data_IF_581074377881
#
_entry.id   IF_581074377881
#
_cell.length_a   1.000
_cell.length_b   1.000
_cell.length_c   1.000
_cell.angle_alpha   90.00
_cell.angle_beta   90.00
_cell.angle_gamma   90.00
#
_symmetry.space_group_name_H-M   'P 1'
#
loop_
_entity.id
_entity.type
_entity.pdbx_description
1 polymer ?
#
# COMPACT_ATOMS: atom_id res chain seq x y z
N UNK A 1 -48.05 -34.69 56.41
CA UNK A 1 -47.18 -33.88 55.99
C UNK A 1 -45.98 -33.96 55.43
N UNK A 2 -45.63 -33.80 54.28
CA UNK A 2 -44.49 -34.37 53.51
C UNK A 2 -43.97 -32.82 53.33
N UNK A 3 -42.48 -32.97 54.16
CA UNK A 3 -41.36 -31.75 53.61
C UNK A 3 -41.00 -32.08 52.05
N UNK A 4 -40.97 -31.24 51.13
CA UNK A 4 -40.34 -31.47 50.24
C UNK A 4 -39.08 -30.04 50.18
N UNK A 5 -38.02 -30.87 49.98
CA UNK A 5 -36.89 -29.85 50.33
C UNK A 5 -36.61 -29.80 48.81
N UNK A 6 -36.67 -28.18 48.31
CA UNK A 6 -36.44 -27.63 47.54
C UNK A 6 -34.97 -27.73 47.29
N UNK A 7 -33.90 -27.91 46.60
CA UNK A 7 -32.60 -27.70 45.94
C UNK A 7 -32.69 -26.54 44.92
N UNK A 8 -32.34 -25.49 45.46
CA UNK A 8 -32.17 -24.42 44.30
C UNK A 8 -30.74 -24.34 44.17
N UNK A 9 -30.12 -24.96 43.12
CA UNK A 9 -28.87 -24.98 42.07
C UNK A 9 -28.70 -23.76 41.43
N UNK A 10 -28.19 -22.80 42.33
CA UNK A 10 -27.20 -21.79 41.38
C UNK A 10 -25.99 -22.55 40.54
N UNK A 11 -26.35 -22.58 39.49
CA UNK A 11 -25.68 -22.42 38.05
C UNK A 11 -25.01 -21.23 38.21
N UNK A 12 -23.79 -20.52 39.12
CA UNK A 12 -22.93 -19.60 38.84
C UNK A 12 -22.05 -19.81 37.34
N UNK A 13 -22.61 -19.21 36.22
CA UNK A 13 -22.10 -18.95 34.90
C UNK A 13 -20.94 -17.69 34.79
N UNK A 14 -19.66 -19.05 35.30
CA UNK A 14 -18.70 -17.72 35.01
C UNK A 14 -18.14 -18.10 33.46
N UNK A 15 -18.90 -16.51 32.82
CA UNK A 15 -18.59 -16.50 31.29
C UNK A 15 -17.41 -15.70 31.54
N UNK A 16 -16.11 -16.66 31.05
CA UNK A 16 -15.04 -15.75 30.60
C UNK A 16 -14.80 -15.18 29.53
N UNK A 17 -15.35 -13.60 30.49
CA UNK A 17 -14.76 -12.33 29.29
C UNK A 17 -13.18 -12.72 29.04
N UNK A 18 -12.93 -13.41 28.31
CA UNK A 18 -11.51 -13.68 27.48
C UNK A 18 -11.62 -11.98 26.75
N UNK A 19 -11.01 -11.18 27.41
CA UNK A 19 -10.80 -9.88 26.78
C UNK A 19 -10.38 -10.40 25.06
N UNK A 20 -11.53 -9.83 24.28
CA UNK A 20 -10.80 -10.01 22.74
C UNK A 20 -9.10 -9.68 23.00
N UNK A 21 -8.33 -10.38 22.33
CA UNK A 21 -6.84 -10.11 22.01
C UNK A 21 -6.98 -8.42 21.28
N UNK A 22 -6.35 -7.76 21.61
CA UNK A 22 -6.17 -6.48 20.79
C UNK A 22 -6.25 -6.63 19.54
N UNK A 23 -6.58 -6.51 18.55
CA UNK A 23 -6.34 -6.38 17.15
C UNK A 23 -5.02 -6.46 16.62
N UNK A 24 -3.96 -7.07 16.31
CA UNK A 24 -2.54 -6.76 15.96
C UNK A 24 -2.48 -5.59 14.67
N UNK A 25 -3.64 -5.22 14.74
CA UNK A 25 -4.03 -4.19 13.31
C UNK A 25 -3.44 -3.18 13.28
N UNK A 26 -2.72 -2.64 12.00
CA UNK A 26 -2.30 -1.31 11.59
C UNK A 26 -2.83 -0.41 11.72
N UNK A 27 -2.51 0.51 12.63
CA UNK A 27 -3.53 1.70 13.14
C UNK A 27 -2.49 2.77 12.08
N UNK A 28 -2.82 3.29 11.14
CA UNK A 28 -2.67 3.89 10.20
C UNK A 28 -2.79 4.17 9.44
N UNK A 29 -2.46 5.38 8.10
CA UNK A 29 -2.77 5.00 6.77
C UNK A 29 -1.74 4.93 6.20
N UNK A 30 -1.64 3.96 4.99
CA UNK A 30 -0.83 3.53 4.20
C UNK A 30 0.25 4.37 3.92
N UNK A 31 1.36 4.72 4.34
CA UNK A 31 2.37 5.62 4.04
C UNK A 31 3.74 4.91 2.87
N UNK A 32 4.57 5.84 2.19
CA UNK A 32 5.37 6.02 0.77
C UNK A 32 6.42 7.12 1.18
N UNK A 33 7.77 6.44 0.41
CA UNK A 33 8.50 7.31 0.42
C UNK A 33 9.32 7.41 -0.69
N UNK A 34 8.80 8.09 -1.87
CA UNK A 34 9.48 8.25 -3.33
C UNK A 34 10.89 8.99 -3.20
N UNK A 35 11.73 8.74 -3.76
CA UNK A 35 12.95 9.62 -4.19
C UNK A 35 13.28 8.94 -5.25
N UNK A 36 13.84 10.25 -6.28
CA UNK A 36 13.51 10.25 -7.92
C UNK A 36 15.49 10.76 -7.74
N UNK A 37 16.05 10.34 -8.82
CA UNK A 37 17.67 10.46 -9.21
C UNK A 37 17.69 11.44 -10.08
N UNK A 38 16.43 12.34 -10.93
CA UNK A 38 16.63 13.18 -11.72
C UNK A 38 14.90 13.38 -11.63
N UNK A 39 14.75 15.07 -12.21
CA UNK A 39 13.77 15.98 -12.17
C UNK A 39 14.19 17.43 -11.11
N UNK A 40 13.47 18.44 -10.94
CA UNK A 40 13.45 19.06 -10.10
C UNK A 40 13.19 18.33 -8.50
N UNK A 41 12.36 17.62 -8.44
CA UNK A 41 12.42 16.70 -7.41
C UNK A 41 13.49 15.90 -6.86
N UNK A 42 14.58 15.72 -7.67
CA UNK A 42 15.96 14.65 -7.73
C UNK A 42 16.41 14.75 -6.41
N UNK A 43 17.00 14.10 -5.62
CA UNK A 43 17.51 13.76 -4.11
C UNK A 43 16.18 14.69 -2.73
N UNK A 44 15.02 14.46 -3.49
CA UNK A 44 14.00 15.02 -2.26
C UNK A 44 13.16 13.84 -1.80
N UNK A 45 12.99 13.62 -0.38
CA UNK A 45 12.33 12.44 -0.05
C UNK A 45 11.02 12.75 -0.17
N UNK A 46 10.21 12.49 -0.74
CA UNK A 46 8.88 12.73 -1.12
C UNK A 46 7.76 11.57 -0.14
N UNK A 47 7.59 12.50 0.87
CA UNK A 47 6.76 10.97 1.62
C UNK A 47 5.73 11.68 1.67
N UNK A 48 4.39 10.26 1.54
CA UNK A 48 3.29 10.22 1.12
C UNK A 48 2.37 9.66 1.98
N UNK A 49 0.97 10.10 2.34
CA UNK A 49 0.43 9.05 2.51
C UNK A 49 -1.50 8.77 1.92
N UNK A 50 -1.67 7.77 2.02
CA UNK A 50 -3.09 7.22 1.41
C UNK A 50 -4.07 8.17 2.32
N UNK A 51 -5.21 9.07 1.48
CA UNK A 51 -5.84 9.94 2.31
C UNK A 51 -6.97 9.14 2.66
N UNK A 52 -7.14 8.05 2.92
CA UNK A 52 -8.31 6.86 3.15
C UNK A 52 -7.80 5.64 4.43
N UNK A 53 -7.95 6.30 5.45
CA UNK A 53 -7.61 5.42 6.87
C UNK A 53 -7.99 3.66 6.74
N UNK A 54 -9.31 3.93 5.75
CA UNK A 54 -10.53 3.24 5.98
C UNK A 54 -10.22 1.94 5.25
N UNK A 55 -9.66 2.10 3.58
CA UNK A 55 -9.45 1.48 2.99
C UNK A 55 -8.31 0.38 2.44
N UNK A 56 -8.96 -0.64 2.55
CA UNK A 56 -7.63 -1.87 2.26
C UNK A 56 -6.92 -1.57 0.49
N UNK A 57 -5.63 -0.85 0.90
CA UNK A 57 -4.69 -0.18 -0.04
C UNK A 57 -4.35 -1.30 -0.99
N UNK A 58 -4.02 -2.69 -0.07
CA UNK A 58 -3.32 -3.94 -0.59
C UNK A 58 -4.46 -5.00 -0.82
N UNK A 59 -4.72 -5.45 -1.88
CA UNK A 59 -5.47 -6.63 -2.34
C UNK A 59 -4.40 -7.95 -2.63
N UNK A 60 -4.69 -8.77 -2.52
CA UNK A 60 -4.11 -10.32 -2.73
C UNK A 60 -5.39 -11.04 -3.74
N UNK A 61 -4.76 -11.17 -4.79
CA UNK A 61 -5.71 -12.03 -5.83
C UNK A 61 -5.28 -13.30 -6.28
N UNK A 62 -6.04 -14.25 -5.20
CA UNK A 62 -5.81 -15.74 -5.36
C UNK A 62 -5.62 -16.15 -6.75
N UNK A 63 -7.17 -16.31 -7.49
CA UNK A 63 -6.77 -17.18 -8.96
C UNK A 63 -5.39 -16.50 -9.45
N UNK A 64 -4.48 -15.36 -9.42
CA UNK A 64 -3.74 -14.99 -9.92
C UNK A 64 -1.98 -14.85 -9.54
N UNK A 65 -2.10 -15.54 -8.44
CA UNK A 65 -1.01 -15.09 -7.16
C UNK A 65 -0.44 -13.65 -7.54
N UNK A 66 -1.08 -12.64 -7.09
CA UNK A 66 -0.76 -11.86 -7.01
C UNK A 66 -0.57 -10.62 -5.96
N UNK A 67 -0.07 -9.86 -5.63
CA UNK A 67 -1.11 -8.58 -4.51
C UNK A 67 -0.98 -7.53 -5.51
N UNK A 68 -1.88 -6.53 -5.25
CA UNK A 68 -2.25 -5.39 -5.66
C UNK A 68 -2.11 -4.25 -5.15
N UNK A 69 -1.03 -3.26 -5.05
CA UNK A 69 -1.80 -2.10 -4.43
C UNK A 69 -2.31 -0.86 -5.16
N UNK A 70 -3.11 -0.03 -4.53
CA UNK A 70 -4.23 0.61 -5.06
C UNK A 70 -4.16 1.86 -4.14
N UNK A 71 -3.62 2.98 -4.54
CA UNK A 71 -3.75 4.16 -3.19
C UNK A 71 -3.89 5.52 -3.87
N UNK A 72 -5.38 5.78 -3.73
CA UNK A 72 -6.19 7.18 -4.85
C UNK A 72 -7.05 7.74 -3.58
N UNK A 73 -7.38 8.86 -3.28
CA UNK A 73 -5.68 10.09 -3.57
C UNK A 73 -4.82 9.72 -2.33
N UNK A 74 -3.98 9.92 -3.17
CA UNK A 74 -2.43 9.75 -2.24
C UNK A 74 -2.38 11.30 -1.84
N UNK A 75 -1.83 11.77 -0.51
CA UNK A 75 -1.56 13.42 0.39
C UNK A 75 0.25 13.71 0.58
N UNK A 76 0.37 14.41 0.31
CA UNK A 76 2.43 14.61 0.96
C UNK A 76 2.15 15.15 2.01
N UNK A 77 2.85 14.85 3.50
CA UNK A 77 2.97 15.04 4.22
C UNK A 77 3.48 15.80 4.90
N UNK A 78 4.03 16.95 4.06
CA UNK A 78 4.51 18.75 3.85
C UNK A 78 4.71 19.11 2.79
N UNK A 79 4.51 20.59 2.73
CA UNK A 79 4.64 21.94 2.36
C UNK A 79 3.73 22.64 0.83
N UNK A 80 3.69 20.94 -0.39
CA UNK A 80 2.79 21.25 -1.23
C UNK A 80 1.64 20.58 -1.40
N UNK A 81 0.84 20.76 -1.65
CA UNK A 81 -0.50 20.27 -1.76
C UNK A 81 -0.77 19.06 -2.95
N UNK A 82 -0.67 17.92 -2.93
CA UNK A 82 -1.07 16.79 -3.87
C UNK A 82 -2.69 17.46 -4.25
N UNK A 83 -3.09 17.59 -5.91
CA UNK A 83 -4.27 17.14 -5.56
C UNK A 83 -5.04 15.83 -5.64
N UNK A 84 -6.66 15.46 -5.70
CA UNK A 84 -7.08 14.05 -5.34
C UNK A 84 -7.16 13.19 -6.30
N UNK A 85 -6.35 13.53 -7.69
CA UNK A 85 -6.12 12.50 -8.76
C UNK A 85 -4.95 12.65 -8.56
N UNK A 86 -4.07 12.29 -7.69
CA UNK A 86 -2.70 11.39 -7.32
C UNK A 86 -2.88 10.44 -6.68
N UNK A 87 -2.57 9.53 -6.96
CA UNK A 87 -1.75 8.30 -7.08
C UNK A 87 -0.68 7.50 -7.12
N UNK A 88 -0.74 6.28 -6.23
CA UNK A 88 0.87 5.38 -6.58
C UNK A 88 0.18 4.01 -6.46
N UNK A 89 0.57 2.94 -7.77
CA UNK A 89 -0.10 1.70 -8.04
C UNK A 89 0.13 0.78 -8.52
N UNK A 90 0.67 -0.52 -8.18
CA UNK A 90 1.20 -1.20 -8.54
C UNK A 90 0.78 -2.48 -7.91
N UNK A 91 2.00 -3.73 -8.72
CA UNK A 91 1.01 -4.92 -8.61
C UNK A 91 2.50 -5.73 -8.72
N UNK A 92 2.67 -6.90 -7.78
CA UNK A 92 3.95 -8.22 -7.53
C UNK A 92 3.10 -9.40 -7.80
N UNK A 93 3.99 -10.39 -8.16
CA UNK A 93 3.82 -11.73 -7.98
C UNK A 93 3.87 -12.36 -6.77
N UNK A 94 3.51 -13.44 -6.24
CA UNK A 94 3.65 -14.11 -5.05
C UNK A 94 2.94 -14.46 -4.37
N UNK A 95 2.69 -15.40 -3.09
CA UNK A 95 1.90 -15.55 -2.01
C UNK A 95 1.76 -14.65 -0.98
N UNK A 96 0.88 -15.01 -0.01
CA UNK A 96 0.33 -14.07 1.19
C UNK A 96 1.11 -15.00 2.39
N UNK A 97 1.62 -13.86 3.09
CA UNK A 97 2.47 -14.19 4.30
C UNK A 97 3.75 -14.64 4.15
N UNK A 98 4.73 -14.14 2.94
CA UNK A 98 5.96 -14.36 2.59
C UNK A 98 6.80 -13.28 2.22
N UNK A 99 7.51 -12.99 3.21
CA UNK A 99 8.90 -11.89 3.25
C UNK A 99 9.78 -12.48 2.23
N UNK A 100 10.61 -11.20 1.88
CA UNK A 100 12.20 -11.43 0.95
C UNK A 100 11.75 -11.15 -0.07
N UNK A 101 12.24 -11.64 -1.92
CA UNK A 101 12.06 -11.18 -2.80
C UNK A 101 11.05 -11.63 -3.85
N UNK A 102 10.19 -10.28 -4.57
CA UNK A 102 9.28 -10.79 -5.63
C UNK A 102 9.70 -9.87 -6.66
N UNK A 103 8.93 -9.77 -7.82
CA UNK A 103 9.22 -8.96 -9.17
C UNK A 103 7.42 -8.37 -9.22
N UNK A 104 7.50 -7.31 -9.48
CA UNK A 104 6.51 -6.45 -9.74
C UNK A 104 5.81 -7.06 -10.99
N UNK A 105 4.79 -7.09 -11.31
CA UNK A 105 3.99 -8.23 -12.03
C UNK A 105 3.03 -6.96 -12.99
N UNK A 106 2.48 -7.67 -14.52
CA UNK A 106 1.18 -6.86 -14.57
C UNK A 106 0.18 -7.16 -14.26
N UNK A 107 -0.97 -6.21 -13.68
CA UNK A 107 -2.20 -6.31 -13.81
C UNK A 107 -3.21 -7.03 -14.54
N UNK A 108 -2.39 -7.14 -15.84
CA UNK A 108 -3.27 -7.34 -16.95
C UNK A 108 -2.89 -8.78 -17.33
N UNK A 109 -1.70 -9.21 -16.76
CA UNK A 109 -1.43 -11.00 -17.05
C UNK A 109 -0.10 -10.63 -17.36
N UNK A 110 0.31 -12.11 -17.68
CA UNK A 110 1.92 -12.05 -18.26
C UNK A 110 2.15 -11.57 -19.34
N UNK A 111 2.84 -10.76 -19.74
CA UNK A 111 3.48 -9.94 -20.76
C UNK A 111 3.01 -8.50 -21.19
N UNK A 112 1.98 -7.91 -20.03
CA UNK A 112 2.04 -6.63 -19.66
C UNK A 112 3.14 -6.01 -19.52
N UNK A 113 3.69 -4.93 -20.59
CA UNK A 113 4.91 -4.25 -19.94
C UNK A 113 5.23 -3.51 -18.57
N UNK A 114 3.89 -3.57 -18.22
CA UNK A 114 3.98 -2.44 -16.64
C UNK A 114 2.77 -3.35 -15.43
N UNK A 115 3.51 -2.81 -14.07
CA UNK A 115 3.02 -3.42 -13.07
C UNK A 115 2.32 -2.10 -12.29
N UNK A 116 1.98 -0.67 -12.45
CA UNK A 116 0.90 0.50 -12.47
C UNK A 116 2.25 1.44 -12.70
N UNK A 117 1.58 2.62 -11.85
CA UNK A 117 2.28 4.01 -11.90
C UNK A 117 2.28 4.92 -10.83
N UNK A 118 3.00 6.27 -10.94
CA UNK A 118 2.64 7.06 -10.37
C UNK A 118 2.09 8.48 -10.32
N UNK A 119 1.08 9.22 -9.97
CA UNK A 119 1.02 10.11 -10.39
C UNK A 119 0.93 11.44 -9.44
N UNK A 120 1.95 12.24 -9.48
CA UNK A 120 1.77 13.35 -8.60
C UNK A 120 1.17 14.52 -8.96
N UNK A 121 0.20 15.28 -9.26
CA UNK A 121 0.07 16.04 -9.88
C UNK A 121 -0.72 17.10 -8.45
N UNK A 122 -0.02 18.45 -8.78
CA UNK A 122 -0.04 19.13 -7.67
C UNK A 122 -1.27 20.14 -7.59
N UNK A 123 -1.50 20.72 -6.87
CA UNK A 123 -2.31 21.87 -6.90
C UNK A 123 -2.11 23.33 -7.36
N UNK A 124 -0.92 23.52 -8.09
CA UNK A 124 -0.58 24.74 -8.62
C UNK A 124 0.03 24.04 -10.09
N UNK A 125 -0.61 22.84 -10.65
CA UNK A 125 -0.71 22.53 -11.66
C UNK A 125 0.42 21.68 -12.24
N UNK A 126 1.55 21.90 -11.44
CA UNK A 126 2.76 20.99 -11.88
C UNK A 126 2.31 19.73 -11.79
N UNK A 127 2.97 18.31 -12.38
CA UNK A 127 2.38 16.74 -12.69
C UNK A 127 3.56 16.34 -13.01
N UNK A 128 3.98 15.07 -12.13
CA UNK A 128 4.88 14.20 -12.39
C UNK A 128 4.21 13.05 -12.93
N UNK A 129 4.06 12.50 -13.70
CA UNK A 129 4.08 10.82 -14.06
C UNK A 129 5.27 9.95 -14.90
N UNK A 130 4.94 8.87 -13.53
CA UNK A 130 5.89 7.84 -13.43
C UNK A 130 5.47 6.13 -14.24
N UNK A 131 5.63 5.47 -15.05
CA UNK A 131 5.52 4.48 -15.67
C UNK A 131 6.30 3.24 -14.72
N UNK A 132 5.81 2.34 -13.97
CA UNK A 132 6.65 0.98 -13.26
C UNK A 132 6.38 -0.11 -14.23
N UNK A 133 7.75 -0.38 -14.26
CA UNK A 133 7.82 -1.50 -15.00
C UNK A 133 7.12 -2.63 -14.34
N UNK A 134 7.28 -4.30 -15.45
CA UNK A 134 6.74 -5.31 -15.27
C UNK A 134 8.60 -5.60 -14.55
N UNK A 135 8.57 -6.33 -13.96
CA UNK A 135 9.32 -7.48 -13.65
C UNK A 135 10.81 -7.07 -12.84
N UNK A 136 10.55 -5.73 -12.00
CA UNK A 136 11.44 -5.31 -10.75
C UNK A 136 11.53 -5.75 -9.93
N UNK A 137 12.47 -6.31 -9.57
CA UNK A 137 12.77 -6.33 -7.74
C UNK A 137 11.82 -5.68 -6.77
N UNK A 138 11.32 -6.67 -6.02
CA UNK A 138 10.16 -5.81 -4.79
C UNK A 138 11.04 -6.49 -3.89
N UNK A 139 11.13 -6.10 -2.14
CA UNK A 139 11.60 -6.43 -1.67
C UNK A 139 10.70 -6.07 -0.25
N UNK A 140 9.94 -7.46 0.04
CA UNK A 140 9.11 -7.06 1.23
C UNK A 140 9.98 -7.74 2.92
N UNK A 141 9.86 -6.57 3.48
CA UNK A 141 10.61 -6.72 5.17
C UNK A 141 9.67 -7.16 5.61
N UNK A 142 8.75 -7.14 5.70
CA UNK A 142 7.59 -7.71 6.40
C UNK A 142 6.27 -8.50 5.63
N UNK A 143 5.49 -9.20 5.77
CA UNK A 143 3.78 -9.37 5.09
C UNK A 143 3.28 -9.96 6.57
N UNK A 144 2.53 -8.91 6.53
CA UNK A 144 1.36 -9.46 7.77
C UNK A 144 0.30 -9.64 7.36
N UNK A 145 -0.49 -10.34 8.59
CA UNK A 145 -2.06 -11.00 8.46
C UNK A 145 -3.34 -9.82 7.80
N UNK A 146 -3.99 -10.62 7.33
CA UNK A 146 -5.10 -9.41 6.89
C UNK A 146 -5.35 -8.37 8.03
N UNK A 147 -5.26 -7.15 7.60
CA UNK A 147 -5.53 -5.81 8.94
C UNK A 147 -4.04 -5.38 9.12
N UNK A 148 -3.30 -5.93 9.29
CA UNK A 148 -1.65 -5.81 9.83
C UNK A 148 -0.80 -4.98 9.05
N UNK A 149 0.25 -4.58 8.58
CA UNK A 149 1.39 -4.06 8.08
C UNK A 149 2.14 -4.86 6.78
N UNK A 150 2.16 -4.30 5.43
CA UNK A 150 3.03 -4.69 4.93
C UNK A 150 4.06 -3.48 4.91
N UNK A 151 5.67 -3.93 4.97
CA UNK A 151 6.90 -3.52 4.44
C UNK A 151 7.85 -3.96 3.48
N UNK A 152 8.53 -3.27 2.84
CA UNK A 152 9.05 -3.33 1.78
C UNK A 152 9.71 -1.70 0.97
N UNK A 153 10.30 -2.09 -0.06
CA UNK A 153 11.10 -1.00 -1.03
C UNK A 153 11.48 -1.65 -2.01
N UNK A 154 11.30 -1.15 -3.30
CA UNK A 154 12.36 -1.68 -4.42
C UNK A 154 12.66 -0.15 -5.51
N UNK A 155 13.51 -0.60 -6.25
CA UNK A 155 14.22 0.33 -7.16
C UNK A 155 13.65 0.32 -8.80
N UNK A 156 13.42 1.55 -9.50
CA UNK A 156 12.98 1.27 -11.00
C UNK A 156 13.70 1.84 -11.85
N UNK A 157 14.12 1.96 -12.95
CA UNK A 157 14.28 3.19 -13.96
C UNK A 157 13.11 3.29 -15.48
N UNK A 158 12.69 4.26 -14.98
CA UNK A 158 11.33 4.45 -16.07
C UNK A 158 11.72 6.20 -16.33
N UNK A 159 10.67 6.14 -17.22
CA UNK A 159 10.69 7.75 -18.10
C UNK A 159 10.08 8.92 -17.25
N UNK A 160 9.89 9.67 -16.85
CA UNK A 160 9.19 10.42 -16.08
C UNK A 160 8.54 11.56 -17.46
N UNK A 161 7.22 11.99 -17.25
CA UNK A 161 6.72 12.87 -18.09
C UNK A 161 6.24 13.89 -17.08
N UNK A 162 5.73 14.83 -17.35
CA UNK A 162 4.53 15.93 -16.91
C UNK A 162 4.52 17.08 -16.85
N UNK A 163 4.38 18.19 -16.34
CA UNK A 163 4.05 19.70 -16.32
C UNK A 163 4.64 20.06 -14.93
N UNK A 164 5.69 20.94 -15.56
CA UNK A 164 6.59 21.78 -14.15
C UNK A 164 6.76 23.29 -14.55
N UNK A 165 5.97 23.85 -14.01
CA UNK A 165 5.64 25.92 -13.88
C UNK A 165 4.88 26.33 -15.14
N UNK A 166 3.84 24.93 -16.07
CA UNK A 166 3.24 25.62 -17.35
C UNK A 166 4.13 24.89 -18.70
N UNK A 167 4.90 23.89 -18.30
CA UNK A 167 5.68 23.70 -19.27
C UNK A 167 6.18 22.13 -19.04
N UNK A 168 5.35 21.51 -20.51
CA UNK A 168 5.69 20.30 -20.50
C UNK A 168 6.96 19.84 -20.62
N UNK A 169 7.57 18.57 -19.81
CA UNK A 169 8.24 18.10 -19.79
C UNK A 169 9.33 16.32 -20.10
N UNK A 170 10.17 15.81 -20.15
CA UNK A 170 10.54 14.13 -20.54
C UNK A 170 11.86 14.08 -20.11
N UNK A 171 11.68 13.22 -19.10
CA UNK A 171 13.00 12.77 -18.67
C UNK A 171 13.06 11.17 -18.71
N UNK A 172 14.57 10.80 -19.60
CA UNK A 172 14.65 9.62 -20.01
C UNK A 172 15.32 9.00 -18.74
N UNK A 173 15.34 7.53 -18.38
CA UNK A 173 16.33 6.90 -17.53
C UNK A 173 16.37 7.48 -16.30
N UNK A 174 15.23 7.76 -15.65
CA UNK A 174 15.09 8.36 -14.47
C UNK A 174 14.97 6.81 -13.29
N UNK A 175 15.76 6.76 -12.40
CA UNK A 175 15.27 5.86 -11.17
C UNK A 175 14.79 6.29 -10.13
N UNK A 176 13.96 5.53 -9.84
CA UNK A 176 13.18 6.05 -8.72
C UNK A 176 13.09 4.81 -7.82
N UNK A 177 12.96 5.32 -6.26
CA UNK A 177 12.96 4.54 -5.15
C UNK A 177 12.01 4.50 -4.21
N UNK A 178 11.10 3.47 -4.29
CA UNK A 178 9.64 3.42 -3.10
C UNK A 178 9.93 2.89 -2.16
N UNK A 179 9.97 3.20 -0.79
CA UNK A 179 9.73 2.48 0.34
C UNK A 179 8.26 2.44 0.92
N UNK A 180 8.04 1.68 1.52
CA UNK A 180 6.58 1.43 1.50
C UNK A 180 5.72 1.31 3.21
N UNK A 181 5.10 1.41 3.49
CA UNK A 181 4.32 0.67 5.00
C UNK A 181 2.83 0.52 4.32
N UNK A 182 2.50 -0.11 4.10
CA UNK A 182 0.75 -0.40 3.92
C UNK A 182 -0.10 -1.18 4.66
N UNK A 183 -1.50 -0.93 4.49
CA UNK A 183 -2.64 -1.90 5.28
C UNK A 183 -3.11 -2.72 4.09
N UNK A 184 -2.73 -4.20 4.87
CA UNK A 184 -2.83 -5.31 4.16
C UNK A 184 -4.52 -5.37 4.48
N UNK A 185 -4.86 -5.62 2.96
CA UNK A 185 -6.44 -5.63 2.80
C UNK A 185 -6.89 -7.42 2.82
N UNK A 186 -7.91 -7.12 1.87
CA UNK A 186 -8.60 -8.60 2.17
C UNK A 186 -8.10 -9.63 1.04
N UNK A 187 -7.75 -10.42 0.88
CA UNK A 187 -7.59 -11.86 -0.14
C UNK A 187 -8.83 -11.54 -1.35
N UNK A 188 -8.91 -12.00 -2.34
CA UNK A 188 -9.26 -11.90 -3.54
C UNK A 188 -9.52 -13.08 -4.02
#
# INVERSE_FOLDING_TARGET
MKAIFLTIGVVIWLGSCVPDEPSTGFDGPSEYTILFDKTALAGQSISLIHASTTVEDVNFISSRSITKVYAEPIEMQHNNKLNTQSFINWAWDGGTGVDGSHNTTSVAGPGGGGSGDILLAYENGDEYNMFIPAYQPVTLSKYGEIGEEITGSFSFTGNIQGTESGKAFYIQNCKATISFRLKRGKDQ
#
